data_IF_195397721828
#
_entry.id   IF_195397721828
#
_cell.length_a   1.000
_cell.length_b   1.000
_cell.length_c   1.000
_cell.angle_alpha   90.00
_cell.angle_beta   90.00
_cell.angle_gamma   90.00
#
_symmetry.space_group_name_H-M   'P 1'
#
loop_
_entity.id
_entity.type
_entity.pdbx_description
1 polymer ?
#
# COMPACT_ATOMS: atom_id res chain seq x y z
N UNK A 1 18.94 -32.47 16.51
CA UNK A 1 17.95 -31.34 16.77
C UNK A 1 18.13 -30.71 18.07
N UNK A 2 18.55 -29.48 17.82
CA UNK A 2 18.09 -28.19 19.21
C UNK A 2 16.69 -28.72 19.65
N UNK A 3 16.48 -27.62 20.60
CA UNK A 3 15.52 -27.44 21.31
C UNK A 3 14.58 -26.42 20.43
N UNK A 4 13.16 -26.45 19.65
CA UNK A 4 12.53 -25.97 19.44
C UNK A 4 12.37 -24.14 20.35
N UNK A 5 11.84 -23.22 19.64
CA UNK A 5 12.04 -21.92 19.97
C UNK A 5 10.82 -21.13 20.13
N UNK A 6 10.02 -20.12 20.68
CA UNK A 6 9.23 -19.17 20.37
C UNK A 6 9.86 -18.03 19.99
N UNK A 7 9.14 -17.39 19.69
CA UNK A 7 9.73 -15.67 19.45
C UNK A 7 8.93 -14.70 19.42
N UNK A 8 8.18 -13.47 19.92
CA UNK A 8 7.63 -12.69 19.97
C UNK A 8 7.95 -11.21 18.85
N UNK A 9 6.91 -10.11 18.87
CA UNK A 9 7.56 -9.00 18.64
C UNK A 9 7.76 -8.35 19.94
N UNK A 10 8.59 -7.99 20.31
CA UNK A 10 9.26 -7.28 21.59
C UNK A 10 9.33 -5.83 21.74
N UNK A 11 9.80 -5.44 20.18
CA UNK A 11 9.91 -3.35 19.89
C UNK A 11 9.57 -3.83 18.95
N UNK A 12 9.67 -2.09 18.54
CA UNK A 12 9.28 -1.35 17.05
C UNK A 12 10.38 -0.72 17.01
N UNK A 13 11.09 -0.42 15.83
CA UNK A 13 11.62 0.73 15.18
C UNK A 13 11.18 1.32 14.26
N UNK A 14 10.81 3.09 14.13
CA UNK A 14 10.30 3.55 13.16
C UNK A 14 10.73 3.52 11.93
N UNK A 15 10.62 3.41 10.81
CA UNK A 15 10.99 4.11 9.47
C UNK A 15 10.17 4.77 9.49
N UNK A 16 11.02 5.53 8.81
CA UNK A 16 10.56 7.20 8.10
C UNK A 16 9.82 7.03 6.89
N UNK A 17 9.15 8.12 5.81
CA UNK A 17 8.56 7.74 4.75
C UNK A 17 9.50 7.09 3.92
N UNK A 18 9.36 6.10 3.41
CA UNK A 18 10.43 5.78 2.10
C UNK A 18 9.78 4.74 1.13
N UNK A 19 10.22 5.36 -0.18
CA UNK A 19 9.57 4.64 -1.69
C UNK A 19 9.21 2.87 -1.59
N UNK A 20 8.28 2.90 -1.58
CA UNK A 20 7.89 1.02 -1.86
C UNK A 20 8.35 0.90 -3.50
N UNK A 21 8.69 -0.16 -3.56
CA UNK A 21 9.60 -0.98 -5.04
C UNK A 21 7.34 -1.22 -5.92
N UNK A 22 7.87 -1.31 -7.07
CA UNK A 22 6.78 -2.31 -7.48
C UNK A 22 7.24 -3.68 -7.86
N UNK A 23 6.55 -4.77 -7.71
CA UNK A 23 6.81 -5.98 -8.16
C UNK A 23 6.89 -6.48 -9.67
N UNK A 24 6.64 -5.23 -10.55
CA UNK A 24 6.50 -5.02 -11.86
C UNK A 24 4.86 -5.36 -12.41
N UNK A 25 4.00 -5.70 -11.52
CA UNK A 25 2.51 -5.72 -11.51
C UNK A 25 1.73 -4.73 -11.41
N UNK A 26 2.32 -3.46 -11.63
CA UNK A 26 1.79 -2.02 -10.88
C UNK A 26 0.33 -2.08 -9.81
N UNK A 27 0.62 -3.76 -9.42
CA UNK A 27 -0.28 -3.79 -7.79
C UNK A 27 0.04 -3.86 -6.70
N UNK A 28 1.20 -4.21 -6.66
CA UNK A 28 2.04 -4.73 -5.19
C UNK A 28 3.45 -4.07 -5.15
N UNK A 29 3.25 -3.09 -4.35
CA UNK A 29 4.49 -2.67 -3.86
C UNK A 29 5.04 -2.84 -2.30
N UNK A 30 6.41 -3.10 -2.65
CA UNK A 30 6.88 -3.65 -1.51
C UNK A 30 8.13 -2.69 -0.72
N UNK A 31 8.19 -2.93 0.71
CA UNK A 31 9.41 -2.21 1.48
C UNK A 31 10.98 -2.93 0.87
N UNK A 32 11.77 -2.64 1.80
CA UNK A 32 12.63 -3.42 1.76
C UNK A 32 13.01 -4.42 3.04
N UNK A 33 12.06 -4.60 3.95
CA UNK A 33 12.06 -5.23 5.05
C UNK A 33 10.39 -6.42 5.28
N UNK A 34 10.98 -7.63 5.63
CA UNK A 34 10.06 -8.34 5.86
C UNK A 34 8.84 -8.66 6.49
N UNK A 35 8.51 -7.71 7.11
CA UNK A 35 7.85 -7.43 8.72
C UNK A 35 7.77 -5.95 8.81
N UNK A 36 6.15 -5.51 8.77
CA UNK A 36 5.98 -4.56 9.50
C UNK A 36 4.90 -5.34 10.92
N UNK A 37 5.13 -4.18 11.72
CA UNK A 37 4.30 -3.95 13.12
C UNK A 37 3.08 -4.01 12.78
N UNK A 38 2.34 -4.76 13.90
CA UNK A 38 0.45 -4.72 13.35
C UNK A 38 0.05 -4.01 14.88
N UNK A 39 0.90 -4.06 15.66
CA UNK A 39 0.56 -3.62 16.67
C UNK A 39 -0.30 -2.24 16.80
N UNK A 40 -1.30 -2.57 17.53
CA UNK A 40 -1.38 -1.25 18.34
C UNK A 40 -0.35 0.21 18.35
N UNK A 41 -1.06 1.41 17.45
CA UNK A 41 0.01 2.66 17.54
C UNK A 41 1.56 2.89 16.68
N UNK A 42 1.08 1.82 16.34
CA UNK A 42 1.99 0.78 15.05
C UNK A 42 1.90 0.84 13.86
N UNK A 43 0.33 1.05 13.46
CA UNK A 43 0.01 1.27 12.19
C UNK A 43 0.84 1.94 10.96
N UNK A 44 0.76 0.84 9.85
CA UNK A 44 2.04 1.23 8.74
C UNK A 44 1.10 2.36 8.65
N UNK A 45 1.42 3.73 7.96
CA UNK A 45 0.79 5.25 6.81
C UNK A 45 1.43 4.84 5.41
N UNK A 46 0.37 4.46 4.47
CA UNK A 46 0.44 4.48 2.83
C UNK A 46 0.26 5.41 2.05
N UNK A 47 1.32 6.29 1.92
CA UNK A 47 1.37 7.81 0.90
C UNK A 47 1.65 7.72 -0.35
N UNK A 48 0.77 7.43 -1.27
CA UNK A 48 1.11 7.01 -2.77
C UNK A 48 0.48 8.52 -2.99
N UNK A 49 1.70 9.36 -4.06
CA UNK A 49 1.91 10.24 -4.94
C UNK A 49 0.53 10.30 -5.45
N UNK A 50 -0.37 11.80 -4.79
CA UNK A 50 -1.66 12.00 -5.40
C UNK A 50 -2.36 12.98 -4.26
N UNK A 51 -3.46 13.79 -4.99
CA UNK A 51 -4.29 14.84 -4.15
C UNK A 51 -4.76 14.04 -3.47
N UNK A 52 -5.06 14.92 -2.14
CA UNK A 52 -6.39 14.35 -1.23
C UNK A 52 -7.74 15.06 -1.15
N UNK A 53 -6.94 16.18 -1.79
CA UNK A 53 -8.38 17.08 -1.50
C UNK A 53 -8.11 18.12 -2.42
N UNK A 54 -9.12 18.70 -3.11
CA UNK A 54 -8.85 20.31 -3.79
C UNK A 54 -8.56 19.77 -5.06
N UNK A 55 -7.50 21.21 -6.05
CA UNK A 55 -7.27 20.49 -7.01
C UNK A 55 -8.50 20.63 -8.33
N UNK A 56 -9.49 21.68 -8.31
CA UNK A 56 -10.59 21.98 -8.68
C UNK A 56 -9.46 22.89 -10.10
N UNK A 57 -10.02 22.83 -11.27
CA UNK A 57 -9.31 23.46 -12.46
C UNK A 57 -11.02 24.28 -13.07
N UNK A 58 -10.52 25.61 -13.05
CA UNK A 58 -11.34 26.59 -14.35
C UNK A 58 -10.62 26.75 -15.76
N UNK A 59 -11.78 27.58 -16.49
CA UNK A 59 -11.00 28.48 -17.44
C UNK A 59 -9.90 29.43 -16.63
N UNK A 60 -8.95 29.98 -17.58
CA UNK A 60 -8.48 31.90 -16.95
C UNK A 60 -9.03 32.47 -17.74
N UNK A 61 -8.76 33.60 -17.68
CA UNK A 61 -9.48 34.97 -18.25
C UNK A 61 -8.92 34.83 -19.66
N UNK A 62 -7.45 35.00 -19.73
CA UNK A 62 -6.58 34.77 -20.85
C UNK A 62 -6.62 33.74 -21.79
N UNK A 63 -6.37 33.92 -23.34
CA UNK A 63 -6.33 32.70 -24.09
C UNK A 63 -5.43 31.45 -23.50
N UNK A 64 -6.01 30.14 -23.79
CA UNK A 64 -4.92 29.11 -23.37
C UNK A 64 -4.72 28.98 -22.13
N UNK A 65 -5.29 29.88 -21.19
CA UNK A 65 -4.64 29.37 -19.58
C UNK A 65 -5.76 29.00 -18.82
N UNK A 66 -5.38 28.34 -17.87
CA UNK A 66 -6.43 27.43 -16.71
C UNK A 66 -5.88 28.21 -15.45
N UNK A 67 -6.82 28.38 -14.16
CA UNK A 67 -7.12 27.89 -12.96
C UNK A 67 -7.22 27.30 -12.19
N UNK A 68 -6.66 27.25 -11.30
CA UNK A 68 -6.98 25.80 -10.09
C UNK A 68 -6.75 26.35 -8.79
N UNK A 69 -7.34 25.47 -8.03
CA UNK A 69 -7.49 25.45 -6.25
C UNK A 69 -6.73 25.01 -5.39
N UNK A 70 -6.22 25.85 -4.27
CA UNK A 70 -5.18 25.25 -3.76
C UNK A 70 -5.87 23.55 -3.40
N UNK A 71 -5.00 22.47 -3.33
CA UNK A 71 -5.13 21.21 -2.86
C UNK A 71 -4.40 20.83 -1.65
N UNK A 72 -4.37 20.02 -1.02
CA UNK A 72 -3.94 18.82 0.00
C UNK A 72 -3.87 17.90 -1.36
N UNK A 73 -2.30 17.14 -1.01
CA UNK A 73 -1.76 16.15 -1.74
C UNK A 73 -0.41 15.39 -0.64
N UNK A 74 -0.75 14.09 -0.95
CA UNK A 74 0.55 13.58 -0.31
C UNK A 74 1.70 13.50 -2.05
N UNK A 75 2.89 14.03 -1.51
CA UNK A 75 3.78 14.11 -2.44
C UNK A 75 5.44 13.53 -2.02
N UNK A 76 6.03 12.99 -2.56
CA UNK A 76 7.68 12.12 -2.39
C UNK A 76 7.39 11.67 -0.82
N UNK A 77 6.34 11.33 -0.15
CA UNK A 77 6.37 10.80 1.38
C UNK A 77 5.95 11.59 2.38
N UNK A 78 5.25 12.79 1.53
CA UNK A 78 5.14 14.17 2.82
C UNK A 78 3.63 14.38 2.06
N UNK A 79 3.39 14.81 3.40
CA UNK A 79 1.36 14.99 3.52
C UNK A 79 1.58 16.89 3.37
N UNK A 80 1.02 16.72 2.26
CA UNK A 80 1.01 19.03 2.17
C UNK A 80 -0.62 19.20 2.22
N UNK A 81 -0.70 19.95 3.43
CA UNK A 81 -1.95 20.32 3.98
C UNK A 81 -1.58 21.53 5.06
N UNK A 82 -2.74 22.06 5.04
CA UNK A 82 -3.16 23.51 5.40
C UNK A 82 -1.60 24.39 5.12
N UNK A 83 -0.97 24.71 6.03
CA UNK A 83 0.02 25.89 6.08
C UNK A 83 1.03 25.13 4.85
N UNK A 84 1.20 24.37 4.44
CA UNK A 84 2.10 23.49 3.69
C UNK A 84 1.00 23.32 2.62
N UNK A 85 0.33 23.01 2.32
CA UNK A 85 -0.77 22.59 0.59
C UNK A 85 0.05 23.48 -0.57
N UNK A 86 -0.56 22.71 -1.75
CA UNK A 86 -0.55 23.49 -2.89
C UNK A 86 -1.39 24.63 -2.76
N UNK A 87 -0.66 26.16 -3.45
CA UNK A 87 -1.46 27.36 -3.38
C UNK A 87 -2.36 27.29 -4.60
N UNK A 88 -3.10 27.98 -4.41
CA UNK A 88 -4.25 28.21 -5.65
C UNK A 88 -3.39 29.14 -6.56
N UNK A 89 -3.88 28.06 -7.91
CA UNK A 89 -3.17 29.50 -9.13
C UNK A 89 -4.74 30.44 -9.44
N UNK A 90 -4.48 31.80 -9.13
CA UNK A 90 -5.69 32.50 -9.29
C UNK A 90 -5.25 33.63 -10.73
N UNK A 91 -4.12 33.69 -11.14
CA UNK A 91 -3.98 34.37 -12.22
C UNK A 91 -4.17 33.21 -13.51
N UNK A 92 -3.22 33.92 -14.60
CA UNK A 92 -2.96 33.32 -15.83
C UNK A 92 -1.77 33.43 -16.28
N UNK A 93 -1.25 32.56 -15.07
CA UNK A 93 0.38 32.12 -15.68
C UNK A 93 0.51 30.16 -16.00
N UNK A 94 -0.61 29.37 -15.52
CA UNK A 94 -0.45 28.07 -16.43
C UNK A 94 -1.35 27.94 -17.61
N UNK A 95 -0.84 28.59 -18.37
CA UNK A 95 -1.19 28.17 -19.99
C UNK A 95 -0.55 27.38 -20.80
N UNK A 96 -1.16 26.61 -21.82
CA UNK A 96 -1.00 25.70 -22.76
C UNK A 96 -0.48 26.20 -24.24
N UNK A 97 0.13 25.44 -24.67
CA UNK A 97 0.89 25.97 -25.95
C UNK A 97 0.51 25.20 -27.14
N UNK A 98 -0.42 25.64 -27.64
CA UNK A 98 -0.75 25.11 -28.75
C UNK A 98 0.41 24.72 -29.96
N UNK A 99 -0.01 24.00 -30.72
CA UNK A 99 1.30 23.99 -32.11
C UNK A 99 0.36 25.03 -32.80
N UNK A 100 1.45 25.05 -34.06
CA UNK A 100 1.01 25.94 -35.19
C UNK A 100 0.31 25.38 -36.35
N UNK A 101 0.54 23.98 -36.39
CA UNK A 101 -0.35 23.47 -37.79
C UNK A 101 -1.95 22.73 -37.46
N UNK A 102 -1.77 21.87 -36.04
CA UNK A 102 -2.34 21.13 -35.76
C UNK A 102 -3.10 21.25 -34.91
N UNK A 103 -4.58 21.15 -34.42
CA UNK A 103 -5.35 21.48 -33.70
C UNK A 103 -5.89 20.54 -32.61
N UNK A 104 -5.68 19.15 -32.67
CA UNK A 104 -6.03 17.97 -32.01
C UNK A 104 -4.78 18.15 -30.67
N UNK A 105 -4.98 18.71 -29.63
CA UNK A 105 -4.01 18.88 -28.48
C UNK A 105 -4.11 18.29 -26.98
N UNK A 106 -3.50 17.36 -25.89
CA UNK A 106 -3.89 17.11 -24.94
C UNK A 106 -3.02 17.80 -24.14
N UNK A 107 -2.61 18.59 -23.24
CA UNK A 107 -2.13 18.78 -22.31
C UNK A 107 -2.29 18.39 -20.62
N UNK A 108 -1.62 17.95 -20.15
CA UNK A 108 -1.56 17.44 -19.06
C UNK A 108 -1.40 18.94 -17.60
N UNK A 109 -1.96 19.17 -16.54
CA UNK A 109 -1.96 19.84 -15.52
C UNK A 109 -1.15 19.22 -14.29
N UNK A 110 -0.20 18.93 -13.68
CA UNK A 110 0.55 18.53 -12.81
C UNK A 110 0.58 18.89 -11.86
N UNK A 111 1.35 18.40 -10.42
CA UNK A 111 1.75 18.86 -9.41
C UNK A 111 3.26 18.39 -9.90
N UNK A 112 4.42 19.38 -9.79
CA UNK A 112 5.92 18.97 -9.76
C UNK A 112 6.07 18.53 -8.42
N UNK A 113 7.49 18.05 -8.96
CA UNK A 113 8.08 17.51 -7.42
C UNK A 113 8.24 18.90 -6.06
N UNK A 114 8.59 19.77 -6.97
CA UNK A 114 8.73 20.64 -6.08
C UNK A 114 7.29 21.52 -5.37
N UNK A 115 6.27 20.63 -5.62
CA UNK A 115 5.17 21.62 -5.40
C UNK A 115 4.55 22.24 -5.87
N UNK A 116 4.66 22.38 -6.66
CA UNK A 116 3.75 23.98 -7.76
C UNK A 116 3.09 23.02 -9.06
N UNK A 117 2.00 23.81 -9.35
CA UNK A 117 1.20 23.52 -10.57
C UNK A 117 2.31 23.81 -12.15
N UNK A 118 1.62 23.01 -12.70
CA UNK A 118 2.98 23.11 -14.00
C UNK A 118 2.05 22.12 -15.56
N UNK A 119 2.41 22.81 -16.62
CA UNK A 119 1.53 22.35 -17.54
C UNK A 119 2.51 21.63 -18.13
N UNK A 120 2.57 19.94 -18.76
CA UNK A 120 3.49 19.31 -19.76
C UNK A 120 2.83 19.49 -20.95
N UNK A 121 2.68 19.96 -22.36
CA UNK A 121 1.65 19.85 -23.42
C UNK A 121 2.02 18.24 -24.32
N UNK A 122 1.28 17.88 -24.88
CA UNK A 122 1.30 16.41 -25.57
C UNK A 122 1.97 17.08 -27.00
N UNK A 123 1.93 16.35 -28.28
CA UNK A 123 2.32 16.87 -29.55
C UNK A 123 0.78 16.52 -30.11
N UNK A 124 0.66 17.73 -30.79
CA UNK A 124 -1.07 17.77 -31.56
C UNK A 124 -1.25 16.80 -32.66
N UNK A 125 -2.11 16.78 -32.88
CA UNK A 125 -2.83 15.73 -33.88
C UNK A 125 -3.58 16.85 -35.16
N UNK A 126 -3.80 16.14 -36.40
CA UNK A 126 -4.29 17.30 -37.38
C UNK A 126 -5.46 17.51 -37.43
N UNK A 127 -6.16 15.95 -36.94
CA UNK A 127 -7.44 15.28 -37.56
C UNK A 127 -8.47 14.86 -36.16
N UNK A 128 -7.66 14.28 -35.71
CA UNK A 128 -8.32 13.57 -34.27
C UNK A 128 -7.90 13.53 -33.03
N UNK A 129 -8.26 13.50 -31.72
CA UNK A 129 -7.59 13.07 -30.42
C UNK A 129 -7.25 11.49 -30.61
N UNK A 130 -6.04 11.26 -29.49
CA UNK A 130 -5.60 10.00 -29.36
C UNK A 130 -5.89 9.37 -28.00
N UNK A 131 -5.74 8.68 -27.22
CA UNK A 131 -5.53 7.96 -25.95
C UNK A 131 -4.72 7.14 -25.44
N UNK A 132 -3.66 7.31 -26.79
CA UNK A 132 -2.31 6.87 -26.72
C UNK A 132 -1.48 7.62 -25.93
N UNK A 133 -0.86 7.08 -24.84
CA UNK A 133 -0.14 8.28 -23.99
C UNK A 133 1.23 8.61 -25.18
N UNK A 134 1.61 10.06 -24.95
CA UNK A 134 3.19 10.29 -25.99
C UNK A 134 2.99 10.05 -27.34
N UNK A 135 1.89 9.48 -28.27
CA UNK A 135 1.14 9.98 -29.06
C UNK A 135 0.93 10.87 -29.49
N UNK A 136 0.79 11.68 -30.89
CA UNK A 136 0.22 12.77 -31.54
C UNK A 136 -1.09 12.91 -31.22
N UNK A 137 -1.97 13.97 -30.88
CA UNK A 137 -3.26 13.99 -30.41
C UNK A 137 -3.56 13.30 -28.88
N UNK A 138 -2.59 12.84 -28.27
CA UNK A 138 -2.51 11.88 -26.87
C UNK A 138 -2.25 12.59 -26.16
N UNK A 139 -2.13 12.57 -24.91
CA UNK A 139 -1.80 13.22 -23.30
C UNK A 139 -0.33 12.96 -23.54
N UNK A 140 0.27 13.88 -22.84
CA UNK A 140 2.06 13.59 -22.67
C UNK A 140 2.15 12.66 -21.68
N UNK A 141 3.46 12.32 -21.88
CA UNK A 141 4.28 11.98 -20.53
C UNK A 141 4.83 12.72 -19.40
N UNK A 142 4.02 12.30 -18.46
CA UNK A 142 4.19 13.62 -16.98
C UNK A 142 5.37 12.79 -16.35
N UNK A 143 6.70 13.71 -15.75
CA UNK A 143 7.77 12.82 -14.79
C UNK A 143 7.53 12.06 -13.82
N UNK A 144 8.34 11.40 -13.06
CA UNK A 144 7.68 10.14 -12.25
C UNK A 144 7.63 10.52 -11.05
N UNK A 145 8.17 11.75 -10.81
CA UNK A 145 7.75 12.47 -9.72
C UNK A 145 6.78 13.59 -9.18
N UNK A 146 6.15 13.42 -10.63
CA UNK A 146 5.06 14.84 -10.37
C UNK A 146 3.69 13.74 -10.07
N UNK A 147 2.29 14.93 -10.21
CA UNK A 147 1.14 14.09 -9.88
C UNK A 147 -0.29 14.88 -11.38
N UNK A 148 -0.84 14.39 -12.12
CA UNK A 148 -1.72 14.50 -13.01
C UNK A 148 -2.90 15.65 -11.86
N UNK A 149 -3.32 16.21 -12.57
CA UNK A 149 -4.60 17.07 -12.20
C UNK A 149 -5.69 17.23 -12.59
N UNK A 150 -5.64 17.29 -14.38
CA UNK A 150 -6.27 17.59 -15.28
C UNK A 150 -5.71 17.26 -16.44
N UNK A 151 -6.27 17.13 -17.43
CA UNK A 151 -6.26 16.83 -18.80
C UNK A 151 -6.90 18.02 -19.51
N UNK A 152 -6.29 18.81 -20.34
CA UNK A 152 -6.81 19.87 -21.12
C UNK A 152 -6.92 19.75 -22.42
N UNK A 153 -8.03 19.26 -23.53
CA UNK A 153 -7.97 19.15 -24.52
C UNK A 153 -8.94 20.05 -25.55
N UNK A 154 -7.86 20.17 -26.46
CA UNK A 154 -8.51 21.30 -27.51
C UNK A 154 -8.07 20.86 -29.19
N UNK A 155 -9.20 21.54 -29.91
CA UNK A 155 -9.15 20.81 -30.94
C UNK A 155 -9.02 22.44 -32.43
N UNK A 156 -8.50 23.11 -31.76
CA UNK A 156 -8.13 24.54 -32.33
C UNK A 156 -6.59 24.75 -32.35
N UNK A 157 -5.49 25.27 -33.69
CA UNK A 157 -4.51 25.70 -33.19
C UNK A 157 -4.46 27.35 -32.86
N UNK A 158 -5.68 27.87 -33.21
CA UNK A 158 -6.26 29.46 -32.93
C UNK A 158 -5.65 29.65 -31.18
N UNK A 159 -5.54 30.64 -30.61
CA UNK A 159 -5.15 30.77 -29.15
C UNK A 159 -6.89 31.06 -28.91
N UNK A 160 -7.58 30.85 -27.86
CA UNK A 160 -8.82 30.89 -27.38
C UNK A 160 -8.67 30.73 -26.22
N UNK A 161 -9.43 31.50 -25.06
CA UNK A 161 -10.23 31.17 -24.02
C UNK A 161 -10.43 29.25 -23.74
N UNK A 162 -9.82 28.79 -23.17
CA UNK A 162 -10.48 27.28 -22.59
C UNK A 162 -11.77 27.14 -22.05
N UNK A 163 -12.42 26.42 -23.00
CA UNK A 163 -13.48 26.20 -22.60
C UNK A 163 -13.69 24.85 -21.62
N UNK A 164 -14.56 25.24 -20.26
CA UNK A 164 -14.61 23.90 -19.40
C UNK A 164 -15.02 22.77 -19.95
N UNK A 165 -15.68 22.51 -20.96
CA UNK A 165 -15.92 21.15 -22.01
C UNK A 165 -14.47 20.94 -22.24
N UNK A 166 -13.31 21.23 -22.07
CA UNK A 166 -12.16 21.09 -22.42
C UNK A 166 -11.34 20.76 -21.38
N UNK A 167 -11.91 20.84 -20.46
CA UNK A 167 -11.07 20.31 -19.05
C UNK A 167 -11.64 19.11 -18.68
N UNK A 168 -10.68 17.81 -18.47
CA UNK A 168 -10.88 16.55 -17.80
C UNK A 168 -10.58 15.99 -16.55
N UNK A 169 -11.41 15.92 -15.32
CA UNK A 169 -10.23 15.66 -14.20
C UNK A 169 -11.00 14.35 -13.57
N UNK A 170 -11.58 13.19 -14.71
CA UNK A 170 -11.77 12.07 -13.79
C UNK A 170 -11.09 11.28 -13.48
N UNK A 171 -11.40 10.57 -11.68
CA UNK A 171 -10.28 9.96 -11.01
C UNK A 171 -9.93 8.96 -11.65
N UNK A 172 -8.41 8.55 -11.64
CA UNK A 172 -8.04 7.45 -12.19
C UNK A 172 -7.78 7.17 -13.61
N UNK A 173 -8.47 8.67 -14.32
CA UNK A 173 -8.05 8.38 -16.27
C UNK A 173 -7.31 9.81 -15.97
N UNK A 174 -7.64 10.78 -15.69
CA UNK A 174 -7.35 12.54 -15.98
C UNK A 174 -7.00 13.35 -14.54
N UNK A 175 -7.06 12.35 -13.41
CA UNK A 175 -6.62 12.65 -11.95
C UNK A 175 -6.04 11.88 -11.35
N UNK A 176 -4.79 11.90 -10.50
CA UNK A 176 -4.29 11.47 -9.27
C UNK A 176 -5.01 11.18 -7.98
N UNK A 177 -5.52 10.55 -7.91
CA UNK A 177 -5.66 10.62 -6.15
C UNK A 177 -4.91 10.03 -5.09
N UNK A 178 -4.62 10.20 -4.32
CA UNK A 178 -3.63 9.42 -3.15
C UNK A 178 -4.29 8.27 -3.14
N UNK A 179 -5.96 8.42 -2.67
CA UNK A 179 -6.53 7.34 -2.15
C UNK A 179 -7.31 5.88 -3.29
N UNK A 180 -6.68 6.32 -4.31
CA UNK A 180 -7.41 5.70 -5.59
C UNK A 180 -5.65 5.01 -6.25
N UNK A 181 -5.65 3.97 -6.95
CA UNK A 181 -6.76 2.72 -6.22
C UNK A 181 -6.96 2.20 -5.17
N UNK A 182 -7.64 1.80 -4.24
CA UNK A 182 -7.75 1.72 -2.69
C UNK A 182 -6.76 0.20 -2.71
N UNK A 183 -6.41 0.14 -1.31
CA UNK A 183 -5.27 -0.89 -1.33
C UNK A 183 -5.63 -1.76 0.52
N UNK A 184 -4.61 -2.54 0.14
CA UNK A 184 -4.79 -3.34 1.54
C UNK A 184 -3.13 -3.42 1.99
N UNK A 185 -2.70 -3.72 3.31
CA UNK A 185 -1.82 -3.89 3.81
C UNK A 185 -1.34 -5.43 4.18
N UNK A 186 -0.24 -5.71 3.25
CA UNK A 186 0.54 -6.98 3.82
C UNK A 186 1.34 -6.80 4.62
N UNK A 187 1.72 -7.01 5.97
CA UNK A 187 2.31 -7.04 7.01
C UNK A 187 3.48 -7.59 6.66
N UNK A 188 3.42 -9.20 5.94
CA UNK A 188 4.37 -10.18 5.43
C UNK A 188 4.22 -10.63 4.35
N UNK A 189 4.89 -10.77 3.63
CA UNK A 189 4.41 -11.92 2.32
C UNK A 189 5.30 -13.39 2.44
N UNK A 190 4.70 -14.72 2.27
CA UNK A 190 5.41 -16.01 2.32
C UNK A 190 4.28 -16.25 0.40
N UNK A 191 6.04 -16.73 -0.17
CA UNK A 191 5.21 -17.14 -1.47
C UNK A 191 5.96 -18.77 -1.85
N UNK A 192 5.31 -19.56 -1.85
CA UNK A 192 5.74 -20.82 -1.65
C UNK A 192 7.03 -21.31 -0.82
N UNK A 193 6.49 -20.68 0.52
CA UNK A 193 7.66 -21.34 1.33
C UNK A 193 8.83 -19.84 1.66
N UNK A 194 9.03 -19.19 0.41
CA UNK A 194 10.21 -18.12 0.82
C UNK A 194 9.60 -17.21 1.23
N UNK A 195 10.14 -16.05 2.68
CA UNK A 195 9.80 -14.91 3.02
C UNK A 195 9.89 -14.15 1.79
N UNK A 196 9.14 -13.56 1.98
CA UNK A 196 8.54 -11.85 0.67
C UNK A 196 9.06 -10.99 1.60
N UNK A 197 8.84 -9.94 1.37
CA UNK A 197 8.50 -8.08 1.86
C UNK A 197 7.12 -8.01 2.18
N UNK A 198 7.12 -7.23 3.28
CA UNK A 198 6.00 -6.24 3.67
C UNK A 198 5.66 -5.17 2.68
N UNK A 199 4.45 -4.62 2.23
CA UNK A 199 4.30 -3.59 1.41
C UNK A 199 2.81 -3.82 1.26
N UNK A 200 1.98 -3.32 0.34
CA UNK A 200 0.48 -3.17 -0.28
C UNK A 200 0.23 -3.59 -1.32
N UNK A 201 -0.75 -4.45 -1.28
CA UNK A 201 -1.68 -4.36 -2.66
C UNK A 201 -3.31 -3.98 -2.69
N UNK A 202 -3.23 -3.16 -4.03
CA UNK A 202 -3.45 -2.35 -4.86
C UNK A 202 -5.03 -3.09 -5.03
N UNK A 203 -6.08 -2.96 -5.19
CA UNK A 203 -7.56 -3.07 -5.85
C UNK A 203 -7.59 -3.48 -7.54
N UNK A 204 -6.39 -2.64 -8.23
CA UNK A 204 -6.84 -2.62 -9.09
C UNK A 204 -4.75 -1.97 -9.68
N UNK A 205 -4.24 -2.54 -11.28
CA UNK A 205 -3.39 -1.92 -11.25
C UNK A 205 -3.44 -0.61 -11.52
N UNK A 206 -2.60 0.17 -11.11
CA UNK A 206 -2.10 1.70 -10.90
C UNK A 206 -1.54 2.32 -12.59
N UNK A 207 -2.67 3.04 -13.22
CA UNK A 207 -1.98 3.63 -14.46
C UNK A 207 -0.20 4.09 -14.36
N UNK A 208 0.36 3.57 -15.59
CA UNK A 208 1.71 3.71 -15.76
C UNK A 208 1.62 4.89 -17.09
N UNK A 209 1.60 6.26 -16.37
CA UNK A 209 1.47 6.96 -17.22
C UNK A 209 2.65 8.56 -17.06
N UNK A 210 3.66 7.92 -16.18
CA UNK A 210 4.71 8.58 -15.96
C UNK A 210 5.96 8.19 -16.45
N UNK A 211 6.75 8.77 -17.47
CA UNK A 211 8.16 8.74 -17.78
C UNK A 211 8.88 9.66 -17.87
N UNK A 212 10.31 9.53 -18.01
CA UNK A 212 11.42 10.69 -17.99
C UNK A 212 12.13 10.58 -18.93
N UNK A 213 11.92 10.05 -20.03
CA UNK A 213 12.59 9.30 -21.32
C UNK A 213 11.48 9.07 -22.35
N UNK A 214 10.22 9.77 -22.41
CA UNK A 214 9.40 10.08 -23.82
C UNK A 214 8.83 8.69 -23.73
N UNK A 215 8.43 7.86 -22.86
CA UNK A 215 7.68 6.82 -22.79
C UNK A 215 8.59 5.33 -23.27
N UNK A 216 9.92 5.49 -22.96
CA UNK A 216 10.93 4.39 -23.34
C UNK A 216 10.86 3.48 -21.86
N UNK A 217 10.80 4.31 -20.73
CA UNK A 217 10.29 3.67 -19.19
C UNK A 217 9.05 4.23 -19.21
N UNK A 218 8.24 3.77 -18.68
CA UNK A 218 6.83 3.79 -17.65
C UNK A 218 6.65 3.58 -16.70
N UNK A 219 6.27 4.22 -15.51
CA UNK A 219 5.81 4.13 -14.27
C UNK A 219 4.54 4.45 -13.83
N UNK A 220 4.06 4.31 -12.90
CA UNK A 220 3.24 4.37 -11.69
C UNK A 220 3.25 5.38 -11.39
N UNK A 221 2.40 6.56 -10.66
CA UNK A 221 2.64 7.23 -9.18
C UNK A 221 3.36 6.53 -8.13
N UNK A 222 4.23 7.07 -7.80
CA UNK A 222 5.43 6.55 -6.30
C UNK A 222 4.50 6.25 -5.30
N UNK A 223 4.57 5.52 -4.77
CA UNK A 223 4.02 4.47 -3.47
C UNK A 223 5.08 4.77 -2.12
N UNK A 224 4.65 5.82 -1.22
CA UNK A 224 5.83 5.97 -0.32
C UNK A 224 4.79 5.17 1.03
N UNK A 225 5.78 4.71 2.09
CA UNK A 225 4.89 4.39 3.32
C UNK A 225 5.99 4.93 4.26
N UNK A 226 5.57 5.24 5.49
CA UNK A 226 5.88 5.27 7.06
C UNK A 226 5.42 3.60 7.93
N UNK A 227 6.30 3.19 8.15
CA UNK A 227 5.75 1.60 9.27
C UNK A 227 7.10 1.54 10.35
N UNK A 228 6.73 0.48 10.89
CA UNK A 228 7.52 0.11 12.22
C UNK A 228 8.25 -1.52 11.53
N UNK A 229 9.70 -1.74 11.70
CA UNK A 229 10.00 -3.25 11.89
C UNK A 229 10.03 -3.90 12.62
N UNK A 230 9.55 -5.07 13.18
CA UNK A 230 9.39 -5.84 14.60
C UNK A 230 10.58 -6.17 14.77
N UNK A 231 11.04 -5.98 16.24
CA UNK A 231 12.09 -6.33 16.60
C UNK A 231 11.62 -7.79 17.50
N UNK A 232 12.53 -9.00 17.43
CA UNK A 232 11.99 -9.86 17.77
C UNK A 232 12.65 -10.92 19.14
N UNK A 233 12.29 -11.32 20.47
CA UNK A 233 12.72 -11.45 21.18
C UNK A 233 12.16 -13.29 21.86
N UNK A 234 13.07 -13.90 22.07
CA UNK A 234 12.77 -15.54 22.35
C UNK A 234 12.26 -15.38 23.69
N UNK A 235 11.06 -16.18 23.90
CA UNK A 235 10.00 -16.75 25.12
C UNK A 235 10.84 -17.68 25.83
N UNK A 236 11.11 -17.22 27.14
CA UNK A 236 11.67 -18.56 27.67
C UNK A 236 10.53 -19.48 28.40
N UNK A 237 11.46 -20.96 28.61
CA UNK A 237 10.63 -22.23 28.63
C UNK A 237 9.06 -22.56 27.84
N UNK A 238 8.85 -22.17 26.29
CA UNK A 238 7.87 -22.61 26.13
C UNK A 238 7.34 -24.07 25.47
N UNK A 239 6.32 -24.73 25.25
CA UNK A 239 6.24 -25.86 24.61
C UNK A 239 4.64 -26.02 23.89
N UNK A 240 4.18 -26.77 23.53
CA UNK A 240 2.68 -27.12 23.36
C UNK A 240 2.43 -26.24 21.83
N UNK A 241 3.54 -25.81 21.59
CA UNK A 241 3.04 -24.76 20.04
C UNK A 241 2.03 -25.56 18.88
N UNK A 242 1.32 -24.73 18.70
CA UNK A 242 0.41 -24.92 17.58
C UNK A 242 -0.10 -24.09 16.78
N UNK A 243 0.25 -23.95 15.35
CA UNK A 243 0.09 -22.99 14.31
C UNK A 243 -1.43 -22.38 14.39
N UNK A 244 -1.90 -21.22 14.17
CA UNK A 244 -3.21 -20.91 13.38
C UNK A 244 -3.37 -21.70 12.07
N UNK A 245 -4.36 -22.57 12.06
CA UNK A 245 -4.76 -23.05 11.14
C UNK A 245 -6.05 -23.50 10.43
N UNK A 246 -6.31 -23.30 9.02
CA UNK A 246 -7.22 -23.97 8.44
C UNK A 246 -7.95 -25.26 8.82
N UNK A 247 -9.30 -25.35 9.67
CA UNK A 247 -9.63 -26.62 10.03
C UNK A 247 -10.76 -27.14 8.53
N UNK A 248 -10.56 -28.25 7.77
CA UNK A 248 -11.78 -28.44 6.73
C UNK A 248 -12.43 -29.60 7.36
N UNK A 249 -13.94 -29.11 7.85
CA UNK A 249 -15.01 -30.41 7.74
C UNK A 249 -15.38 -30.67 6.42
N UNK A 250 -16.29 -32.01 6.35
CA UNK A 250 -17.36 -32.20 5.23
C UNK A 250 -18.15 -32.74 5.88
N UNK A 251 -19.54 -32.17 5.63
CA UNK A 251 -20.85 -32.79 5.86
C UNK A 251 -21.61 -32.87 4.73
N UNK A 252 -21.94 -34.11 4.19
CA UNK A 252 -22.94 -34.74 3.19
C UNK A 252 -24.16 -35.17 3.67
N UNK A 253 -24.91 -34.27 2.68
CA UNK A 253 -26.58 -34.33 2.74
C UNK A 253 -26.69 -36.05 1.60
N UNK A 254 -27.70 -36.76 1.89
CA UNK A 254 -27.99 -38.15 1.32
C UNK A 254 -28.90 -37.34 0.52
N UNK A 255 -29.16 -37.80 -0.84
CA UNK A 255 -30.49 -37.43 -1.42
C UNK A 255 -30.73 -38.85 -2.32
N UNK A 256 -31.98 -38.88 -2.71
CA UNK A 256 -32.41 -40.10 -4.14
C UNK A 256 -31.67 -39.83 -4.71
N UNK A 257 -30.51 -40.96 -4.90
CA UNK A 257 -29.77 -40.67 -6.42
C UNK A 257 -28.58 -40.31 -6.25
N UNK A 258 -27.87 -40.47 -4.38
CA UNK A 258 -26.54 -40.20 -4.15
C UNK A 258 -26.26 -39.11 -2.82
N UNK A 259 -25.19 -38.96 -2.59
CA UNK A 259 -24.79 -38.08 -1.76
C UNK A 259 -24.22 -36.57 -2.30
N UNK A 260 -24.62 -35.36 -1.74
CA UNK A 260 -23.73 -34.23 -2.29
C UNK A 260 -23.15 -33.70 -0.65
N UNK A 261 -21.80 -33.86 -1.11
CA UNK A 261 -20.77 -33.18 -0.10
C UNK A 261 -20.62 -31.53 0.27
N UNK A 262 -20.60 -31.29 1.44
CA UNK A 262 -20.14 -29.54 1.25
C UNK A 262 -18.87 -29.36 2.44
N UNK A 263 -17.87 -28.81 1.99
CA UNK A 263 -16.55 -28.57 2.66
C UNK A 263 -17.28 -27.31 3.01
N UNK A 264 -16.89 -27.36 4.22
CA UNK A 264 -16.57 -25.96 5.44
C UNK A 264 -15.32 -25.72 5.59
N UNK A 265 -14.66 -24.66 6.12
CA UNK A 265 -13.19 -24.59 6.43
C UNK A 265 -13.37 -23.14 7.68
N UNK A 266 -12.74 -23.55 8.42
CA UNK A 266 -12.45 -22.45 9.68
C UNK A 266 -11.08 -21.97 9.99
N UNK A 267 -10.34 -20.96 10.25
CA UNK A 267 -9.41 -20.50 10.42
C UNK A 267 -9.50 -20.83 12.50
N UNK A 268 -8.42 -21.83 12.89
CA UNK A 268 -8.47 -22.12 14.28
C UNK A 268 -6.74 -20.75 15.04
N UNK A 269 -7.52 -20.15 15.96
CA UNK A 269 -6.34 -19.66 16.78
C UNK A 269 -4.96 -20.73 16.74
N UNK A 270 -3.94 -20.17 16.76
CA UNK A 270 -2.56 -20.71 17.10
C UNK A 270 -2.60 -20.76 18.97
N UNK A 271 -1.77 -21.32 19.32
CA UNK A 271 -1.01 -21.31 21.08
C UNK A 271 -0.01 -21.81 21.50
N UNK A 272 0.59 -21.54 22.57
CA UNK A 272 1.68 -22.26 23.00
C UNK A 272 1.62 -21.94 24.57
N UNK A 273 2.41 -22.90 25.29
CA UNK A 273 2.83 -22.78 26.72
C UNK A 273 3.53 -21.98 27.31
N UNK A 274 3.78 -20.76 28.26
CA UNK A 274 5.02 -20.68 28.85
C UNK A 274 4.98 -20.96 30.15
N UNK A 275 6.21 -21.70 30.79
CA UNK A 275 6.76 -21.81 31.88
C UNK A 275 7.54 -20.21 32.95
N UNK A 276 6.70 -19.84 33.50
CA UNK A 276 7.91 -18.60 34.65
C UNK A 276 7.69 -18.40 36.16
N UNK A 277 8.67 -18.84 36.33
CA UNK A 277 8.91 -18.19 37.95
C UNK A 277 8.79 -16.66 38.12
N UNK A 278 8.45 -15.67 37.66
CA UNK A 278 8.40 -14.55 37.78
C UNK A 278 6.75 -13.70 37.14
N UNK A 279 5.84 -13.04 37.60
CA UNK A 279 5.06 -12.44 36.63
C UNK A 279 5.27 -11.37 36.01
N UNK A 280 6.65 -10.70 35.54
CA UNK A 280 7.05 -9.48 35.77
C UNK A 280 7.77 -10.08 33.68
N UNK A 281 7.14 -10.92 33.41
CA UNK A 281 7.92 -11.35 31.74
C UNK A 281 7.14 -10.43 30.88
N UNK A 282 8.26 -9.52 29.80
CA UNK A 282 7.38 -8.92 28.94
C UNK A 282 6.61 -9.41 28.13
N UNK A 283 6.74 -10.12 28.02
CA UNK A 283 5.36 -10.89 26.93
C UNK A 283 4.12 -10.77 27.31
N UNK A 284 3.61 -10.88 28.71
CA UNK A 284 2.39 -10.67 29.01
C UNK A 284 1.91 -9.21 29.07
N UNK A 285 2.78 -8.17 29.43
CA UNK A 285 2.47 -6.74 29.04
C UNK A 285 1.80 -6.45 27.67
N UNK A 286 1.95 -7.47 26.80
CA UNK A 286 1.15 -7.03 25.36
C UNK A 286 0.09 -8.30 25.25
N UNK A 287 -0.45 -8.87 26.52
CA UNK A 287 -1.81 -9.17 26.71
C UNK A 287 -2.81 -8.18 25.65
N UNK A 288 -3.81 -8.59 24.37
CA UNK A 288 -4.86 -7.90 23.84
C UNK A 288 -3.90 -7.01 22.46
N UNK A 289 -3.02 -7.35 22.68
CA UNK A 289 -1.85 -6.72 21.47
C UNK A 289 -1.64 -7.77 20.32
N UNK A 290 -1.91 -7.17 19.20
CA UNK A 290 -1.49 -7.73 17.57
C UNK A 290 -0.02 -7.97 17.61
N UNK A 291 0.36 -8.73 17.68
CA UNK A 291 2.04 -9.25 17.41
C UNK A 291 2.22 -10.24 16.28
N UNK A 292 3.24 -10.31 15.84
CA UNK A 292 4.19 -11.11 15.23
C UNK A 292 4.57 -12.02 16.45
N UNK A 293 4.64 -13.69 15.97
CA UNK A 293 5.45 -14.91 16.62
C UNK A 293 5.84 -15.90 15.63
N UNK A 294 7.02 -15.62 16.33
CA UNK A 294 7.86 -17.35 15.15
C UNK A 294 8.00 -18.54 15.80
N UNK A 295 8.18 -19.59 15.29
CA UNK A 295 8.27 -20.82 15.74
C UNK A 295 9.41 -21.72 14.92
N UNK A 296 10.56 -21.65 15.54
CA UNK A 296 11.49 -22.93 15.16
C UNK A 296 11.34 -23.82 15.55
N UNK A 297 11.00 -25.20 15.19
CA UNK A 297 10.99 -26.52 15.43
C UNK A 297 12.75 -26.59 15.92
N UNK A 298 13.48 -26.10 15.64
CA UNK A 298 14.94 -26.39 16.06
C UNK A 298 15.54 -25.07 15.65
N UNK A 299 15.57 -24.57 17.15
CA UNK A 299 16.48 -23.21 16.85
C UNK A 299 17.89 -22.80 16.52
N UNK A 300 18.31 -23.74 16.29
CA UNK A 300 19.79 -23.64 15.56
C UNK A 300 19.19 -23.55 14.31
N UNK A 301 18.54 -23.77 13.52
CA UNK A 301 18.06 -23.90 12.45
C UNK A 301 17.21 -22.31 11.69
N UNK A 302 17.88 -21.22 11.36
CA UNK A 302 16.79 -20.39 10.87
C UNK A 302 16.18 -19.79 9.88
N UNK A 303 16.03 -20.74 8.94
CA UNK A 303 15.86 -21.05 7.41
C UNK A 303 14.65 -21.85 7.65
N UNK A 304 13.93 -22.36 8.32
CA UNK A 304 12.59 -23.47 8.30
C UNK A 304 12.18 -23.06 10.10
N UNK A 305 11.37 -22.32 9.43
CA UNK A 305 10.34 -21.49 10.95
C UNK A 305 8.72 -21.28 10.50
N UNK A 306 8.24 -21.33 11.31
CA UNK A 306 6.60 -21.10 11.42
C UNK A 306 6.21 -19.27 11.78
N UNK A 307 5.52 -18.88 10.50
CA UNK A 307 4.93 -17.56 11.49
C UNK A 307 3.84 -16.99 11.28
N UNK A 308 3.66 -16.40 12.65
CA UNK A 308 2.03 -15.74 12.44
C UNK A 308 2.07 -14.62 13.08
N UNK A 309 0.78 -13.53 12.48
CA UNK A 309 0.59 -12.15 13.30
C UNK A 309 -1.10 -12.30 14.15
N UNK A 310 -1.27 -12.10 15.09
CA UNK A 310 -2.72 -11.91 15.91
C UNK A 310 -2.05 -11.57 17.15
N UNK A 311 -3.66 -11.49 17.62
CA UNK A 311 -3.39 -11.00 18.90
C UNK A 311 -3.70 -12.05 20.08
N UNK A 312 -2.47 -11.47 20.64
CA UNK A 312 -2.21 -12.30 22.29
C UNK A 312 -3.54 -12.30 23.17
N UNK A 313 -3.73 -13.56 23.35
CA UNK A 313 -4.45 -13.92 24.58
C UNK A 313 -3.61 -14.90 25.63
N UNK A 314 -3.74 -14.11 26.78
CA UNK A 314 -3.28 -15.23 27.82
C UNK A 314 -3.95 -15.39 29.52
N UNK A 315 -4.22 -16.80 29.36
CA UNK A 315 -4.61 -17.40 30.68
C UNK A 315 -3.80 -17.50 31.57
N UNK A 316 -3.83 -17.35 33.04
CA UNK A 316 -2.73 -17.71 34.00
C UNK A 316 -3.21 -18.87 35.09
N UNK A 317 -2.55 -19.97 35.14
CA UNK A 317 -2.28 -20.74 36.81
C UNK A 317 -1.67 -20.84 36.94
N UNK A 318 -1.98 -20.13 38.73
CA UNK A 318 -1.10 -20.70 39.44
C UNK A 318 -0.60 -21.83 40.06
N UNK A 319 0.12 -21.96 40.34
CA UNK A 319 0.84 -23.87 40.86
C UNK A 319 0.71 -23.92 42.36
N UNK A 320 0.80 -24.41 43.16
CA UNK A 320 1.01 -24.69 44.54
C UNK A 320 2.19 -24.39 44.98
N UNK A 321 3.41 -24.52 44.38
CA UNK A 321 4.70 -24.61 44.71
C UNK A 321 5.34 -22.37 44.40
N UNK A 322 4.38 -22.11 43.23
CA UNK A 322 4.69 -20.32 43.54
C UNK A 322 5.57 -20.54 42.14
N UNK A 323 5.46 -21.43 41.13
CA UNK A 323 5.13 -21.46 39.49
C UNK A 323 4.02 -20.82 39.10
N UNK A 324 4.36 -20.63 38.01
CA UNK A 324 3.12 -20.06 36.96
C UNK A 324 3.29 -20.33 35.47
N UNK A 325 2.12 -21.02 35.00
CA UNK A 325 1.98 -21.52 33.65
C UNK A 325 0.75 -20.44 32.72
N UNK A 326 0.96 -19.87 31.94
CA UNK A 326 0.68 -19.16 30.97
C UNK A 326 0.51 -20.07 29.74
N UNK A 327 -1.37 -20.37 29.32
CA UNK A 327 -1.84 -20.67 28.04
C UNK A 327 -2.11 -19.17 27.08
N UNK A 328 -1.03 -19.14 26.04
CA UNK A 328 -1.20 -18.07 25.42
C UNK A 328 -1.93 -18.48 23.63
N UNK A 329 -2.83 -17.80 23.66
CA UNK A 329 -3.31 -17.84 22.35
C UNK A 329 -2.80 -16.96 21.33
N UNK A 330 -2.82 -17.18 19.97
CA UNK A 330 -2.52 -16.53 18.76
C UNK A 330 -3.87 -16.42 18.44
N UNK A 331 -4.63 -14.89 18.31
CA UNK A 331 -6.06 -15.00 17.93
C UNK A 331 -5.72 -14.37 15.97
N UNK A 332 -5.69 -14.99 15.27
CA UNK A 332 -5.03 -14.38 13.78
C UNK A 332 -6.32 -14.22 13.10
N UNK A 333 -5.96 -13.64 12.18
CA UNK A 333 -6.81 -13.23 11.25
C UNK A 333 -6.38 -13.93 9.74
N UNK A 334 -4.92 -14.72 9.82
CA UNK A 334 -4.72 -15.43 8.50
C UNK A 334 -4.03 -16.94 9.30
N UNK A 335 -4.43 -17.66 8.82
CA UNK A 335 -3.26 -18.87 8.90
C UNK A 335 -1.66 -18.77 9.39
N UNK A 336 -1.03 -19.67 10.21
CA UNK A 336 0.27 -19.02 9.78
C UNK A 336 1.21 -20.16 9.13
N UNK A 337 2.02 -19.20 8.20
CA UNK A 337 2.93 -19.59 7.63
C UNK A 337 4.17 -20.11 7.94
N UNK A 338 4.58 -21.06 6.39
CA UNK A 338 5.83 -21.92 6.98
C UNK A 338 6.71 -20.90 5.75
N UNK A 339 7.87 -20.93 6.66
CA UNK A 339 9.04 -20.60 6.18
C UNK A 339 10.03 -21.36 5.78
N UNK A 340 10.47 -22.28 4.65
CA UNK A 340 11.19 -23.34 4.65
C UNK A 340 12.52 -23.17 3.57
N UNK A 341 12.76 -21.56 3.16
CA UNK A 341 13.80 -21.27 2.30
C UNK A 341 14.85 -22.91 2.01
#
# INVERSE_FOLDING_TARGET
>A
MSDPAVYYEAAQTAVAATALTDSGDATIFTSAVNFWSGRSGYTPTILPNGIISGAVVSAGVADDAVRVTACSCNLNGVVLTGATEIAAVTDDSLTITREITNGYLKSSLTITSGGAYAIVDGTAHATAHSTTRGADGGPPWIPTTSIEVAQIWTTSNSSAAIASTEIYQVIGTHKEMSNYPTHSVQYASVASGALGYAGVTFDAAMPEIHSDDAGTSTATKKVYATYYTPTFAMISKTSDFKRPANSKSISSTEYYGGAKGKVSTSLGAGSFKVLSDTLGEGLLSYEGQKLWFKFYPDRLDTDVYVIAQGYLGVTETFDTDGSYTADCVIAAEAQGERVTN
#
